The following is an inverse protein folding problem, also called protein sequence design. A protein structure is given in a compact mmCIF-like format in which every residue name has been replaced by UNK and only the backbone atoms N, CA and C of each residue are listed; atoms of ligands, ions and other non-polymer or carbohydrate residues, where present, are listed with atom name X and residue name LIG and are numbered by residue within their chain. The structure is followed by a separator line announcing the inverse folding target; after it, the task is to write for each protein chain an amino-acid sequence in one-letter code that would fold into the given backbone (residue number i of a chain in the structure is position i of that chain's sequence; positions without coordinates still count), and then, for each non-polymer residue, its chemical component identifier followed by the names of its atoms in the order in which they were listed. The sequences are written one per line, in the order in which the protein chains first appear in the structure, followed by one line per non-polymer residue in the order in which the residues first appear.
data_IF_486052205178
#
_entry.id   IF_486052205178
#
_cell.length_a   1.000
_cell.length_b   1.000
_cell.length_c   1.000
_cell.angle_alpha   90.00
_cell.angle_beta   90.00
_cell.angle_gamma   90.00
#
_symmetry.space_group_name_H-M   'P 1'
#
loop_
_entity.id
_entity.type
_entity.pdbx_description
1 polymer ?
#
# COMPACT_ATOMS: atom_id res chain seq x y z
N UNK A 1 -9.39 -10.65 -17.19
CA UNK A 1 -8.94 -10.03 -16.64
C UNK A 1 -10.15 -9.32 -15.71
N UNK A 2 -9.81 -8.96 -14.58
CA UNK A 2 -10.93 -8.72 -13.74
C UNK A 2 -11.02 -7.06 -14.06
N UNK A 3 -12.10 -6.08 -13.51
CA UNK A 3 -11.90 -4.95 -13.72
C UNK A 3 -11.73 -3.83 -12.62
N UNK A 4 -11.16 -5.03 -11.55
CA UNK A 4 -10.69 -4.22 -10.15
C UNK A 4 -9.22 -4.66 -10.24
N UNK A 5 -8.41 -3.22 -10.71
CA UNK A 5 -6.86 -3.23 -9.81
C UNK A 5 -6.52 -3.60 -8.80
N UNK A 6 -7.44 -3.31 -7.51
CA UNK A 6 -7.17 -3.52 -6.50
C UNK A 6 -7.06 -5.43 -6.08
N UNK A 7 -7.87 -5.69 -6.94
CA UNK A 7 -7.95 -7.08 -6.52
C UNK A 7 -6.72 -7.69 -7.72
N UNK A 8 -6.80 -7.40 -8.57
CA UNK A 8 -5.57 -7.70 -9.55
C UNK A 8 -4.25 -8.43 -8.51
N UNK A 9 -3.89 -6.52 -8.25
CA UNK A 9 -2.64 -6.48 -7.08
C UNK A 9 -2.99 -7.50 -6.09
N UNK A 10 -3.74 -7.72 -5.60
CA UNK A 10 -3.88 -8.53 -4.36
C UNK A 10 -3.56 -10.77 -4.88
N UNK A 11 -4.07 -10.75 -6.18
CA UNK A 11 -3.74 -11.95 -6.74
C UNK A 11 -2.54 -12.21 -7.18
N UNK A 12 -1.73 -11.01 -8.06
CA UNK A 12 -0.61 -11.11 -7.99
C UNK A 12 0.91 -11.10 -6.56
N UNK A 13 0.19 -10.50 -5.53
CA UNK A 13 1.01 -10.74 -4.47
C UNK A 13 0.40 -12.08 -3.53
N UNK A 14 -0.57 -13.10 -3.74
CA UNK A 14 -0.66 -14.07 -3.07
C UNK A 14 0.14 -14.51 -4.00
N UNK A 15 0.34 -14.73 -5.19
CA UNK A 15 0.79 -15.86 -6.07
C UNK A 15 2.41 -15.69 -5.45
N UNK A 16 3.02 -14.42 -5.66
CA UNK A 16 4.09 -14.37 -5.03
C UNK A 16 4.63 -14.84 -3.87
N UNK A 17 3.39 -14.84 -3.36
CA UNK A 17 4.11 -15.19 -1.57
C UNK A 17 3.98 -16.69 -1.40
N UNK A 18 3.04 -17.26 -2.36
CA UNK A 18 2.69 -18.63 -2.28
C UNK A 18 3.98 -19.87 -3.25
N UNK A 19 4.33 -19.36 -3.95
CA UNK A 19 5.79 -19.94 -4.69
C UNK A 19 7.11 -19.71 -4.14
N UNK A 20 6.93 -19.69 -3.49
CA UNK A 20 8.28 -19.49 -1.76
C UNK A 20 9.27 -18.42 -2.39
N UNK A 21 9.09 -16.92 -2.92
CA UNK A 21 9.64 -16.37 -2.66
C UNK A 21 10.19 -15.81 -1.80
N UNK A 22 9.98 -16.65 -0.71
CA UNK A 22 10.57 -15.91 0.87
C UNK A 22 10.63 -15.03 0.86
N UNK A 23 9.10 -14.50 0.27
CA UNK A 23 8.57 -13.01 1.01
C UNK A 23 7.70 -13.09 2.27
N UNK A 24 7.72 -12.30 2.84
CA UNK A 24 6.98 -12.25 4.76
C UNK A 24 5.89 -10.78 4.06
N UNK A 25 5.28 -10.77 4.90
CA UNK A 25 3.84 -9.87 4.22
C UNK A 25 4.32 -8.63 4.61
N UNK A 26 6.05 -8.47 5.20
CA UNK A 26 6.17 -7.33 5.05
C UNK A 26 6.80 -6.57 4.19
N UNK A 27 7.82 -7.65 3.51
CA UNK A 27 8.17 -7.63 2.46
C UNK A 27 7.30 -7.41 1.21
N UNK A 28 6.40 -8.09 1.11
CA UNK A 28 5.44 -8.40 0.01
C UNK A 28 4.94 -6.85 0.22
N UNK A 29 4.75 -5.97 1.14
CA UNK A 29 4.10 -5.00 1.27
C UNK A 29 5.37 -3.88 1.14
N UNK A 30 6.49 -3.91 0.94
CA UNK A 30 7.40 -3.07 0.33
C UNK A 30 7.63 -2.89 -0.44
N UNK A 31 7.28 -4.42 -0.87
CA UNK A 31 7.49 -4.47 -2.96
C UNK A 31 6.45 -3.74 -3.44
N UNK A 32 5.09 -3.80 -2.89
CA UNK A 32 3.58 -3.37 -3.37
C UNK A 32 4.48 -1.78 -3.68
N UNK A 33 4.42 -0.91 -2.45
CA UNK A 33 4.63 -0.05 -1.93
C UNK A 33 6.12 0.73 -3.09
N UNK A 34 7.05 0.45 -3.47
CA UNK A 34 7.85 0.53 -4.30
C UNK A 34 7.06 0.57 -5.66
N UNK A 35 6.20 -0.26 -6.23
CA UNK A 35 5.54 -0.09 -7.04
C UNK A 35 4.62 1.23 -7.12
N UNK A 36 3.84 1.59 -6.09
CA UNK A 36 3.22 2.49 -5.46
C UNK A 36 3.90 4.19 -5.90
N UNK A 37 5.40 3.96 -5.01
CA UNK A 37 6.01 5.43 -6.17
C UNK A 37 6.11 4.75 -7.26
N UNK A 38 6.53 4.15 -7.91
CA UNK A 38 6.34 4.20 -9.50
C UNK A 38 5.36 4.91 -10.25
N UNK A 39 4.06 4.41 -10.18
CA UNK A 39 3.01 5.00 -10.36
C UNK A 39 3.17 6.53 -10.39
N UNK A 40 3.76 6.90 -8.95
CA UNK A 40 3.29 8.65 -8.59
C UNK A 40 4.28 8.73 -9.15
N UNK A 41 5.70 8.67 -10.14
CA UNK A 41 6.42 9.03 -10.69
C UNK A 41 6.12 9.16 -12.32
N UNK A 42 5.23 8.67 -12.09
CA UNK A 42 4.14 8.72 -13.76
C UNK A 42 3.58 10.65 -13.77
N UNK A 43 3.59 11.06 -12.75
CA UNK A 43 2.68 12.36 -12.88
C UNK A 43 3.83 13.83 -13.02
N UNK A 44 3.17 14.35 -13.05
CA UNK A 44 4.11 15.78 -13.36
C UNK A 44 5.06 15.93 -12.22
N UNK A 45 6.04 16.18 -12.32
CA UNK A 45 6.99 16.62 -11.23
C UNK A 45 6.39 17.49 -10.50
N UNK A 46 5.99 18.55 -10.65
CA UNK A 46 4.88 19.31 -9.42
C UNK A 46 3.99 18.78 -8.68
N UNK A 47 4.06 17.95 -9.27
CA UNK A 47 2.40 17.36 -8.44
C UNK A 47 2.66 15.98 -7.68
N UNK A 48 4.16 15.46 -7.72
CA UNK A 48 4.79 13.93 -7.32
C UNK A 48 4.34 14.56 -5.51
N UNK A 49 5.00 15.78 -5.13
CA UNK A 49 4.98 15.34 -3.62
C UNK A 49 3.80 15.72 -2.94
N UNK A 50 2.48 16.28 -3.58
CA UNK A 50 1.72 16.36 -3.50
C UNK A 50 0.73 14.98 -3.19
N UNK A 51 0.93 14.15 -4.32
CA UNK A 51 0.37 12.75 -4.60
C UNK A 51 1.24 12.14 -3.80
N UNK A 52 2.10 11.79 -3.07
CA UNK A 52 2.69 11.15 -2.41
C UNK A 52 1.70 11.33 -1.00
N UNK A 53 1.58 12.85 -0.49
CA UNK A 53 1.05 13.01 0.89
C UNK A 53 -0.30 12.51 1.07
N UNK A 54 -1.04 12.55 -0.26
CA UNK A 54 -2.40 12.36 -0.02
C UNK A 54 -2.21 10.38 -0.01
N UNK A 55 -1.64 10.27 -1.43
CA UNK A 55 -1.44 8.71 -1.16
C UNK A 55 -1.16 8.43 0.31
N UNK A 56 -0.88 8.51 1.68
CA UNK A 56 -0.29 8.47 3.09
C UNK A 56 -1.33 8.27 3.77
N UNK A 57 -1.88 9.64 3.36
CA UNK A 57 -3.27 9.74 3.95
C UNK A 57 -4.27 8.74 3.78
N UNK A 58 -4.33 8.69 2.61
CA UNK A 58 -5.20 7.99 2.02
C UNK A 58 -5.05 5.73 3.07
N UNK A 59 -3.75 5.50 2.54
CA UNK A 59 -3.30 4.36 3.33
C UNK A 59 -3.76 4.36 4.90
N UNK A 60 -3.80 5.29 5.37
CA UNK A 60 -4.40 5.73 6.61
C UNK A 60 -5.57 5.51 7.10
N UNK A 61 -6.26 6.25 6.17
CA UNK A 61 -8.06 6.05 5.97
C UNK A 61 -8.27 4.93 5.45
N UNK A 62 -7.92 3.81 4.77
CA UNK A 62 -8.45 2.27 4.61
C UNK A 62 -8.11 1.90 5.48
N UNK A 63 -7.00 1.90 6.28
CA UNK A 63 -6.40 0.96 7.15
C UNK A 63 -7.36 1.18 8.02
N UNK A 64 -7.94 2.51 8.55
CA UNK A 64 -8.96 2.81 9.29
C UNK A 64 -10.57 1.96 9.54
N UNK A 65 -10.57 2.41 7.73
CA UNK A 65 -11.93 1.43 7.20
C UNK A 65 -11.92 -0.27 7.62
N UNK A 66 -10.70 -0.68 7.17
CA UNK A 66 -10.62 -2.08 7.27
C UNK A 66 -10.53 -2.63 8.46
N UNK A 67 -9.73 -1.91 9.77
CA UNK A 67 -9.95 -2.61 11.10
C UNK A 67 -10.26 -1.82 11.83
N UNK A 68 -11.27 -0.38 11.99
CA UNK A 68 -11.48 0.27 13.00
C UNK A 68 -10.53 0.92 14.13
N UNK A 69 -9.09 1.33 13.68
CA UNK A 69 -7.88 1.69 14.54
C UNK A 69 -7.07 2.53 13.23
N UNK A 70 -6.76 3.54 13.45
CA UNK A 70 -5.99 4.38 12.86
C UNK A 70 -4.59 4.15 13.79
N UNK A 71 -3.74 3.61 12.32
CA UNK A 71 -2.24 3.88 12.77
C UNK A 71 -1.46 4.19 13.85
N UNK A 72 -1.92 6.02 13.73
CA UNK A 72 -1.19 6.63 14.58
C UNK A 72 -1.72 6.58 16.29
N UNK A 73 -3.06 6.10 15.84
CA UNK A 73 -3.75 5.68 17.52
C UNK A 73 -3.01 4.76 18.22
N UNK A 74 -2.81 3.65 17.21
CA UNK A 74 -2.34 2.29 17.97
C UNK A 74 -0.46 2.86 18.55
N UNK A 75 0.29 3.61 18.12
CA UNK A 75 1.46 4.13 18.76
C UNK A 75 0.70 5.13 19.67
N UNK A 76 0.44 5.50 19.54
CA UNK A 76 -0.27 6.99 21.02
C UNK A 76 -0.81 6.07 22.22
N UNK A 77 -1.27 4.48 22.04
CA UNK A 77 -1.99 3.95 23.21
C UNK A 77 -1.06 3.42 23.92
N UNK A 78 -0.01 3.86 23.37
CA UNK A 78 1.01 3.32 24.22
C UNK A 78 1.98 3.99 24.90
N UNK A 79 1.14 5.49 24.75
CA UNK A 79 2.63 6.37 26.28
C UNK A 79 0.87 6.57 27.26
#
# INVERSE_FOLDING_TARGET
MSDCLHCDINDLVREAMEQGEHLDVGAAAAKVAESLVDVVLLAPENDQAKMMADVLAFFGQVYLEKTGAAPTEVSEARH
#
